data_IF_731980723037
#
_entry.id   IF_731980723037
#
_cell.length_a   1.000
_cell.length_b   1.000
_cell.length_c   1.000
_cell.angle_alpha   90.00
_cell.angle_beta   90.00
_cell.angle_gamma   90.00
#
_symmetry.space_group_name_H-M   'P 1'
#
loop_
_entity.id
_entity.type
_entity.pdbx_description
1 polymer ?
#
# COMPACT_ATOMS: atom_id res chain seq x y z
N UNK A 1 -63.08 8.17 -30.73
CA UNK A 1 -61.45 7.84 -30.40
C UNK A 1 -61.11 8.41 -31.64
N UNK A 2 -60.15 10.01 -31.49
CA UNK A 2 -59.96 10.59 -32.25
C UNK A 2 -57.93 10.49 -32.33
N UNK A 3 -57.45 9.87 -32.79
CA UNK A 3 -56.01 9.99 -32.91
C UNK A 3 -55.42 11.19 -33.55
N UNK A 4 -55.35 12.53 -32.83
CA UNK A 4 -54.39 13.67 -33.57
C UNK A 4 -53.47 13.00 -33.15
N UNK A 5 -52.65 12.68 -33.82
CA UNK A 5 -51.19 12.80 -34.34
C UNK A 5 -50.60 13.65 -35.48
N UNK A 6 -51.14 14.92 -34.91
CA UNK A 6 -50.52 16.54 -35.88
C UNK A 6 -49.13 16.52 -35.03
N UNK A 7 -48.38 15.51 -35.96
CA UNK A 7 -46.67 15.72 -35.46
C UNK A 7 -46.42 16.74 -36.74
N UNK A 8 -46.17 17.89 -36.14
CA UNK A 8 -45.65 19.31 -36.55
C UNK A 8 -44.20 18.77 -37.10
N UNK A 9 -43.67 18.82 -38.20
CA UNK A 9 -42.44 18.82 -38.43
C UNK A 9 -41.68 20.03 -37.78
N UNK A 10 -40.36 19.63 -37.06
CA UNK A 10 -39.76 20.67 -37.15
C UNK A 10 -39.23 20.91 -38.45
N UNK A 11 -39.02 22.71 -38.59
CA UNK A 11 -38.23 22.88 -39.14
C UNK A 11 -37.07 22.67 -39.73
N UNK A 12 -36.80 21.92 -41.32
CA UNK A 12 -35.32 21.70 -41.48
C UNK A 12 -33.98 22.02 -41.19
N UNK A 13 -34.41 23.44 -40.71
CA UNK A 13 -33.01 24.62 -40.13
C UNK A 13 -32.72 23.96 -38.40
N UNK A 14 -34.12 24.11 -37.84
CA UNK A 14 -34.05 23.53 -36.65
C UNK A 14 -33.31 21.99 -36.23
N UNK A 15 -33.23 21.17 -37.10
CA UNK A 15 -32.98 19.77 -37.42
C UNK A 15 -31.55 20.04 -37.57
N UNK A 16 -31.25 20.45 -38.67
CA UNK A 16 -29.94 21.54 -38.79
C UNK A 16 -28.77 21.56 -37.50
N UNK A 17 -29.20 22.45 -36.67
CA UNK A 17 -29.08 23.14 -35.70
C UNK A 17 -28.34 22.08 -34.47
N UNK A 18 -29.82 21.22 -34.31
CA UNK A 18 -29.52 19.56 -33.48
C UNK A 18 -28.64 19.35 -33.56
N UNK A 19 -28.18 18.86 -34.77
CA UNK A 19 -27.14 17.78 -35.68
C UNK A 19 -25.76 18.70 -34.86
N UNK A 20 -25.68 19.96 -35.26
CA UNK A 20 -24.38 20.49 -35.28
C UNK A 20 -23.76 20.81 -33.90
N UNK A 21 -25.49 20.89 -32.96
CA UNK A 21 -24.98 20.62 -31.37
C UNK A 21 -24.75 19.81 -30.66
N UNK A 22 -25.18 18.50 -31.54
CA UNK A 22 -24.86 17.25 -31.30
C UNK A 22 -23.50 16.88 -31.42
N UNK A 23 -22.79 17.15 -32.76
CA UNK A 23 -21.53 16.99 -33.14
C UNK A 23 -20.48 17.55 -32.45
N UNK A 24 -20.84 18.48 -31.94
CA UNK A 24 -20.08 19.68 -31.09
C UNK A 24 -19.34 18.70 -29.39
N UNK A 25 -21.00 18.31 -28.99
CA UNK A 25 -21.00 17.73 -27.84
C UNK A 25 -20.09 16.29 -27.68
N UNK A 26 -20.61 15.67 -28.48
CA UNK A 26 -19.61 14.40 -29.04
C UNK A 26 -18.10 15.09 -29.01
N UNK A 27 -17.68 16.16 -29.68
CA UNK A 27 -16.09 16.33 -29.76
C UNK A 27 -15.58 16.30 -28.57
N UNK A 28 -16.12 17.02 -27.64
CA UNK A 28 -16.02 17.66 -26.17
C UNK A 28 -15.81 16.48 -25.48
N UNK A 29 -16.93 15.35 -25.31
CA UNK A 29 -16.81 14.25 -24.87
C UNK A 29 -16.11 13.40 -25.37
N UNK A 30 -15.61 12.93 -26.23
CA UNK A 30 -14.00 12.51 -26.98
C UNK A 30 -12.95 13.04 -26.33
N UNK A 31 -13.03 13.98 -26.60
CA UNK A 31 -11.15 14.48 -25.61
C UNK A 31 -11.44 14.82 -24.40
N UNK A 32 -12.54 14.72 -23.52
CA UNK A 32 -12.55 14.60 -22.20
C UNK A 32 -12.34 13.26 -22.00
N UNK A 33 -12.85 11.99 -22.72
CA UNK A 33 -12.48 10.83 -22.39
C UNK A 33 -10.69 10.74 -22.82
N UNK A 34 -10.41 10.99 -23.74
CA UNK A 34 -9.06 10.92 -24.04
C UNK A 34 -8.24 11.67 -23.60
N UNK A 35 -8.24 12.54 -22.72
CA UNK A 35 -7.82 13.12 -22.02
C UNK A 35 -7.52 12.81 -20.52
N UNK A 36 -8.74 11.98 -20.03
CA UNK A 36 -8.91 11.75 -18.87
C UNK A 36 -8.57 9.59 -18.88
N UNK A 37 -8.71 9.42 -20.17
CA UNK A 37 -7.72 7.98 -19.89
C UNK A 37 -5.96 7.97 -20.13
N UNK A 38 -5.45 9.32 -20.68
CA UNK A 38 -4.10 9.53 -21.08
C UNK A 38 -3.69 9.82 -19.05
N UNK A 39 -4.30 9.95 -18.07
CA UNK A 39 -3.33 9.67 -16.97
C UNK A 39 -2.80 8.10 -17.41
N UNK A 40 -2.03 7.66 -18.33
CA UNK A 40 -0.85 6.53 -18.32
C UNK A 40 -0.65 6.39 -16.66
N UNK A 41 -1.25 5.38 -16.18
CA UNK A 41 -0.92 4.64 -15.21
C UNK A 41 0.72 3.92 -15.28
N UNK A 42 1.85 5.09 -15.18
CA UNK A 42 3.42 4.92 -15.32
C UNK A 42 3.76 3.15 -14.79
N UNK A 43 3.05 2.93 -16.04
CA UNK A 43 3.74 1.09 -15.66
C UNK A 43 5.13 1.10 -16.25
N UNK A 44 5.92 1.43 -15.10
CA UNK A 44 7.62 1.65 -15.55
C UNK A 44 7.83 -0.68 -14.77
N UNK A 45 7.77 -1.12 -16.18
CA UNK A 45 8.85 -1.76 -16.17
C UNK A 45 10.29 -1.72 -15.65
N UNK A 46 10.37 -1.20 -14.31
CA UNK A 46 11.39 -0.97 -14.04
C UNK A 46 11.37 -1.65 -12.66
N UNK A 47 12.48 -2.82 -12.75
CA UNK A 47 12.28 -4.01 -11.55
C UNK A 47 11.76 -3.49 -9.98
N UNK A 48 10.67 -4.45 -9.79
CA UNK A 48 10.29 -4.24 -8.13
C UNK A 48 11.08 -4.62 -7.50
N UNK A 49 11.98 -3.27 -6.81
CA UNK A 49 12.96 -3.49 -6.24
C UNK A 49 12.33 -4.09 -4.37
N UNK A 50 11.89 -5.11 -4.39
CA UNK A 50 11.27 -5.83 -3.64
C UNK A 50 12.16 -4.58 -2.51
N UNK A 51 11.37 -3.98 -1.40
CA UNK A 51 12.26 -2.71 -0.34
C UNK A 51 12.94 -3.46 0.65
N UNK A 52 12.44 -4.90 0.70
CA UNK A 52 12.92 -5.98 1.61
C UNK A 52 14.27 -6.49 1.25
N UNK A 53 14.47 -6.22 -0.37
CA UNK A 53 15.73 -6.36 -0.81
C UNK A 53 17.13 -4.82 -1.17
N UNK A 54 16.11 -4.12 -0.45
CA UNK A 54 17.51 -2.73 -0.34
C UNK A 54 17.49 -2.41 0.97
N UNK A 55 16.57 -2.41 1.97
CA UNK A 55 16.49 -2.18 3.48
C UNK A 55 17.39 -3.08 4.10
N UNK A 56 17.27 -4.16 3.81
CA UNK A 56 17.36 -5.83 5.00
C UNK A 56 18.51 -6.42 4.08
N UNK A 57 19.52 -6.39 3.22
CA UNK A 57 20.20 -6.38 2.35
C UNK A 57 21.58 -6.95 3.39
N UNK A 58 21.86 -7.84 3.40
CA UNK A 58 22.36 -9.04 4.48
C UNK A 58 22.04 -8.94 5.93
N UNK A 59 20.93 -8.55 6.19
CA UNK A 59 20.24 -8.75 7.12
C UNK A 59 19.40 -10.39 7.64
N UNK A 60 19.85 -10.86 8.59
CA UNK A 60 19.19 -12.36 8.82
C UNK A 60 17.68 -12.12 9.12
N UNK A 61 16.77 -12.77 8.79
CA UNK A 61 15.27 -12.78 8.70
C UNK A 61 15.01 -14.15 8.96
N UNK A 62 13.57 -14.72 10.05
CA UNK A 62 13.10 -15.47 10.04
C UNK A 62 11.86 -15.27 10.15
N UNK A 63 10.88 -16.47 10.33
CA UNK A 63 9.57 -16.67 10.28
C UNK A 63 9.02 -16.36 11.32
N UNK A 64 8.02 -15.88 11.73
CA UNK A 64 7.11 -15.75 12.97
C UNK A 64 7.09 -16.33 14.30
N UNK A 65 7.73 -18.01 13.31
CA UNK A 65 7.59 -19.01 14.30
C UNK A 65 8.75 -19.83 14.78
N UNK A 66 9.69 -18.66 14.24
CA UNK A 66 10.98 -19.32 13.91
C UNK A 66 11.99 -18.13 15.34
N UNK A 67 13.13 -18.68 15.55
CA UNK A 67 13.69 -18.07 16.99
C UNK A 67 15.59 -17.18 16.15
N UNK A 68 15.75 -16.37 16.37
CA UNK A 68 17.15 -15.80 16.55
C UNK A 68 18.06 -16.44 16.82
N UNK A 69 19.21 -16.59 17.13
CA UNK A 69 20.70 -17.48 17.86
C UNK A 69 20.33 -16.36 19.11
N UNK A 70 20.41 -15.02 18.52
CA UNK A 70 20.55 -13.71 19.30
C UNK A 70 19.26 -13.29 19.90
N UNK A 71 19.53 -13.10 20.96
CA UNK A 71 18.08 -12.75 21.26
C UNK A 71 18.03 -11.37 22.01
N UNK A 72 18.78 -10.52 21.65
CA UNK A 72 18.94 -9.01 22.42
C UNK A 72 19.35 -8.44 20.76
N UNK A 73 19.07 -6.87 21.26
CA UNK A 73 18.81 -6.31 19.87
C UNK A 73 17.98 -4.99 19.17
N UNK A 74 18.29 -4.74 18.09
CA UNK A 74 17.27 -3.82 17.21
C UNK A 74 16.78 -4.78 16.36
N UNK A 75 15.29 -5.28 16.18
CA UNK A 75 14.62 -5.86 15.25
C UNK A 75 13.48 -4.99 14.67
N UNK A 76 13.08 -5.87 13.48
CA UNK A 76 11.83 -5.11 12.73
C UNK A 76 11.24 -6.37 12.27
N UNK A 77 9.83 -5.96 12.94
CA UNK A 77 8.42 -6.90 12.02
C UNK A 77 7.72 -6.21 10.75
N UNK A 78 8.21 -7.44 9.76
CA UNK A 78 7.77 -6.56 8.58
C UNK A 78 7.05 -7.66 7.40
N UNK A 79 6.66 -7.54 6.33
CA UNK A 79 6.26 -8.72 5.64
C UNK A 79 7.11 -8.87 4.07
N UNK A 80 6.61 -10.17 3.58
CA UNK A 80 7.55 -10.15 2.50
C UNK A 80 6.40 -9.92 1.25
N UNK A 81 7.16 -9.35 0.45
CA UNK A 81 7.59 -8.38 -0.93
C UNK A 81 6.08 -7.31 -0.51
N UNK A 82 7.37 -6.03 -0.18
CA UNK A 82 6.36 -4.66 -0.01
C UNK A 82 7.54 -4.14 -1.20
N UNK A 83 6.73 -3.47 -1.31
CA UNK A 83 6.94 -2.54 -2.86
C UNK A 83 7.37 -1.02 -2.34
N UNK A 84 8.59 -0.61 -2.89
CA UNK A 84 9.11 0.59 -2.69
C UNK A 84 8.18 1.86 -2.80
N UNK A 85 7.51 1.91 -3.67
CA UNK A 85 6.57 2.77 -4.50
C UNK A 85 5.45 2.68 -3.30
N UNK A 86 5.20 1.74 -2.41
CA UNK A 86 3.52 1.40 -2.15
C UNK A 86 3.77 3.14 -0.62
N UNK A 87 2.33 3.67 -0.59
CA UNK A 87 2.68 4.89 0.14
C UNK A 87 2.92 4.56 1.88
N UNK A 88 2.51 3.16 2.47
CA UNK A 88 3.02 2.52 3.41
C UNK A 88 3.93 1.40 3.24
N UNK A 89 4.92 1.23 3.92
CA UNK A 89 5.66 0.51 4.41
C UNK A 89 5.43 -0.56 5.49
N UNK A 90 5.41 -1.60 5.62
CA UNK A 90 4.38 -2.30 6.90
C UNK A 90 5.81 -2.90 7.49
N UNK A 91 6.47 -1.71 8.15
CA UNK A 91 7.73 -2.24 9.18
C UNK A 91 7.41 -1.33 10.69
N UNK A 92 7.96 -2.05 11.98
CA UNK A 92 7.73 -1.67 12.93
C UNK A 92 9.28 -2.00 13.79
N UNK A 93 9.59 -1.34 13.86
CA UNK A 93 11.21 -1.16 14.86
C UNK A 93 10.97 -1.57 15.81
N UNK A 94 11.63 -2.23 17.03
CA UNK A 94 11.51 -1.97 18.18
C UNK A 94 13.17 -2.55 18.57
N UNK A 95 13.32 -2.72 19.80
CA UNK A 95 14.21 -2.61 20.48
C UNK A 95 13.96 -3.78 21.86
N UNK A 96 15.18 -4.96 21.97
CA UNK A 96 14.81 -5.82 23.52
C UNK A 96 15.50 -6.64 23.49
N UNK A 97 15.52 -7.01 24.92
CA UNK A 97 17.24 -7.72 25.53
C UNK A 97 16.51 -9.38 25.23
N UNK A 98 15.11 -9.15 25.56
CA UNK A 98 14.66 -10.56 25.63
C UNK A 98 13.65 -10.82 23.98
N UNK A 99 13.72 -11.09 22.66
CA UNK A 99 13.23 -11.40 21.60
C UNK A 99 12.62 -12.46 21.90
N UNK A 100 12.62 -13.32 22.07
CA UNK A 100 11.71 -14.88 22.23
C UNK A 100 10.54 -14.43 23.18
N UNK A 101 10.73 -13.31 23.82
CA UNK A 101 9.78 -12.97 24.64
C UNK A 101 9.37 -11.60 24.09
N UNK A 102 9.41 -11.13 23.62
CA UNK A 102 8.89 -9.96 22.95
C UNK A 102 8.42 -10.53 21.75
N UNK A 103 8.88 -11.29 21.19
CA UNK A 103 7.99 -11.49 19.54
C UNK A 103 6.78 -12.37 19.57
N UNK A 104 6.99 -13.44 21.05
CA UNK A 104 5.37 -13.77 21.07
C UNK A 104 4.51 -12.98 21.54
N UNK A 105 4.87 -11.75 22.35
CA UNK A 105 4.29 -11.03 23.05
C UNK A 105 3.44 -9.90 21.63
N UNK A 106 4.54 -9.87 20.92
CA UNK A 106 3.88 -8.81 19.64
C UNK A 106 2.55 -9.95 18.96
N UNK A 107 2.86 -10.67 19.02
CA UNK A 107 2.07 -12.23 18.09
C UNK A 107 0.71 -12.37 18.82
N UNK A 108 0.67 -12.06 19.88
CA UNK A 108 -0.16 -12.54 21.38
C UNK A 108 -1.12 -10.95 20.70
N UNK A 109 -0.75 -10.09 20.99
CA UNK A 109 -1.14 -8.83 20.79
C UNK A 109 -1.93 -8.13 19.56
N UNK A 110 -1.13 -8.76 17.94
CA UNK A 110 -1.71 -9.30 16.85
C UNK A 110 -2.98 -9.67 16.77
N UNK A 111 -2.83 -11.24 17.52
CA UNK A 111 -3.70 -11.96 17.61
C UNK A 111 -5.83 -11.03 18.89
N UNK A 112 -5.22 -11.09 19.64
CA UNK A 112 -5.89 -10.34 20.60
C UNK A 112 -6.56 -9.20 19.85
N UNK A 113 -6.50 -8.41 19.01
CA UNK A 113 -6.35 -7.05 18.04
C UNK A 113 -5.52 -5.53 18.86
N UNK A 114 -5.03 -5.77 19.82
CA UNK A 114 -4.09 -4.72 20.62
C UNK A 114 -3.59 -3.86 19.16
N UNK A 115 -2.89 -4.43 18.11
CA UNK A 115 -2.00 -3.79 17.17
C UNK A 115 -3.30 -3.17 16.14
N UNK A 116 -4.12 -2.44 16.01
CA UNK A 116 -5.02 -2.21 15.23
C UNK A 116 -4.40 -1.84 13.67
N UNK A 117 -3.04 -1.32 13.86
CA UNK A 117 -2.65 -0.75 12.48
C UNK A 117 -1.90 -2.01 11.96
N UNK A 118 -1.51 -3.29 12.51
CA UNK A 118 -0.54 -3.72 11.60
C UNK A 118 -2.19 -5.00 11.30
N UNK A 119 -3.10 -5.12 12.13
CA UNK A 119 -4.26 -5.97 11.70
C UNK A 119 -5.04 -5.42 10.68
N UNK A 120 -5.48 -4.16 10.66
CA UNK A 120 -6.27 -3.65 9.66
C UNK A 120 -5.40 -3.72 7.99
N UNK A 121 -4.14 -3.76 8.15
CA UNK A 121 -2.70 -4.23 7.06
C UNK A 121 -2.74 -5.64 6.74
N UNK A 122 -3.32 -5.88 7.98
CA UNK A 122 -3.01 -7.77 7.07
C UNK A 122 -4.68 -8.49 6.69
N UNK A 123 -5.54 -7.15 6.86
CA UNK A 123 -7.13 -7.99 6.69
C UNK A 123 -6.73 -6.73 5.47
N UNK A 124 -6.91 -6.49 4.95
CA UNK A 124 -6.78 -5.19 3.73
C UNK A 124 -5.97 -5.88 2.55
N UNK A 125 -4.85 -6.39 2.69
CA UNK A 125 -4.02 -7.32 2.29
C UNK A 125 -4.16 -8.53 2.02
N UNK A 126 -5.13 -9.36 2.70
CA UNK A 126 -5.43 -10.90 2.53
C UNK A 126 -4.16 -11.47 3.59
N UNK A 127 -3.41 -11.12 4.31
CA UNK A 127 -1.91 -11.67 4.74
C UNK A 127 -2.29 -12.35 6.25
N UNK A 128 -2.16 -13.16 6.50
CA UNK A 128 -1.70 -14.16 7.74
C UNK A 128 -0.63 -14.08 8.61
N UNK A 129 -0.46 -14.52 10.13
CA UNK A 129 0.47 -14.68 10.66
C UNK A 129 1.73 -15.19 10.35
N UNK A 130 1.68 -16.21 9.55
CA UNK A 130 2.51 -16.88 8.24
C UNK A 130 3.29 -15.78 7.37
N UNK A 131 2.75 -14.63 7.42
CA UNK A 131 3.70 -13.65 6.07
C UNK A 131 4.43 -13.28 6.91
N UNK A 132 4.21 -13.11 8.38
CA UNK A 132 5.31 -12.28 9.33
C UNK A 132 6.28 -12.71 9.27
N UNK A 133 7.84 -11.57 8.97
CA UNK A 133 8.56 -11.84 9.09
C UNK A 133 9.57 -10.65 10.31
N UNK A 134 10.94 -11.64 11.29
CA UNK A 134 11.57 -10.99 11.81
C UNK A 134 12.43 -10.24 11.40
N UNK A 135 13.30 -9.38 11.43
CA UNK A 135 14.81 -9.14 10.89
C UNK A 135 15.14 -8.68 11.70
N UNK A 136 16.58 -8.80 12.24
CA UNK A 136 17.53 -8.49 13.43
C UNK A 136 18.21 -7.82 12.36
N UNK A 137 18.30 -6.27 12.54
CA UNK A 137 19.04 -5.22 12.32
C UNK A 137 20.57 -4.76 13.15
N UNK A 138 20.28 -4.84 14.20
CA UNK A 138 21.24 -4.74 15.41
C UNK A 138 21.54 -5.87 16.15
N UNK A 139 22.87 -6.14 16.23
CA UNK A 139 23.18 -7.20 17.68
C UNK A 139 22.91 -6.60 19.08
N UNK A 140 22.86 -5.02 19.35
CA UNK A 140 23.05 -4.67 20.37
C UNK A 140 21.71 -3.57 20.44
N UNK A 141 21.44 -3.32 21.95
CA UNK A 141 20.00 -2.21 21.74
C UNK A 141 20.91 -0.90 21.86
N UNK A 142 20.13 -0.06 21.45
CA UNK A 142 20.81 1.41 21.20
C UNK A 142 19.53 2.40 20.69
N UNK A 143 18.67 3.10 21.76
CA UNK A 143 18.18 4.18 21.52
C UNK A 143 18.22 5.63 20.23
N UNK A 144 19.60 5.29 20.28
CA UNK A 144 20.09 6.17 18.92
C UNK A 144 19.93 5.26 17.54
N UNK A 145 20.51 3.96 17.20
CA UNK A 145 20.05 2.94 16.81
C UNK A 145 18.93 2.90 16.41
N UNK A 146 17.92 2.52 17.39
CA UNK A 146 16.69 2.23 17.02
C UNK A 146 15.81 3.74 16.13
N UNK A 147 16.31 4.55 16.83
CA UNK A 147 15.61 6.21 15.74
C UNK A 147 17.00 6.31 14.81
N UNK A 148 17.48 6.10 14.27
CA UNK A 148 18.41 5.88 13.13
C UNK A 148 17.72 5.02 11.73
N UNK A 149 17.09 3.81 12.31
CA UNK A 149 16.64 2.87 11.91
C UNK A 149 14.72 3.24 11.78
N UNK A 150 14.38 3.95 12.44
CA UNK A 150 12.64 4.40 12.21
C UNK A 150 13.23 5.44 11.27
N UNK A 151 14.02 6.31 11.36
CA UNK A 151 14.42 7.60 10.11
C UNK A 151 14.60 7.17 8.89
N UNK A 152 15.88 5.55 8.78
CA UNK A 152 16.02 5.79 7.43
C UNK A 152 14.56 4.54 6.80
N UNK A 153 13.85 3.72 7.33
CA UNK A 153 12.61 3.05 6.86
C UNK A 153 11.77 4.12 6.83
N UNK A 154 11.93 5.02 7.54
CA UNK A 154 10.31 6.07 7.38
C UNK A 154 9.35 5.11 8.52
N UNK A 155 9.54 4.71 9.10
CA UNK A 155 8.39 3.38 9.31
C UNK A 155 7.26 4.70 10.71
N UNK A 156 8.07 5.85 11.06
CA UNK A 156 7.21 6.31 11.59
C UNK A 156 5.81 7.23 10.72
N UNK A 157 6.34 7.37 9.63
CA UNK A 157 5.49 8.85 8.84
C UNK A 157 4.81 7.58 8.10
N UNK A 158 5.22 6.01 7.24
CA UNK A 158 5.13 5.64 6.31
C UNK A 158 4.88 3.96 6.85
N UNK A 159 5.24 4.18 8.22
CA UNK A 159 4.86 1.93 8.52
C UNK A 159 4.06 2.06 10.07
N UNK A 160 4.79 1.50 10.78
CA UNK A 160 3.84 1.01 12.15
C UNK A 160 4.05 1.53 13.39
N UNK A 161 5.39 2.08 13.05
CA UNK A 161 5.70 2.81 14.75
C UNK A 161 5.64 4.36 14.41
N UNK A 162 4.18 4.19 15.90
CA UNK A 162 3.60 5.50 15.94
C UNK A 162 4.04 6.28 17.21
#
# INVERSE_FOLDING_TARGET
MENNTNINSLPSWGIAILIVIFVIALIIACWGFLSGFNLKRKHSTTSSSIVWNELFVNKKAIKFDQAFNINKGIFALTFAKVEKNDFFLPIYIFETDDFKRESKELISKIIENEFETINNYMKENKKNLKDIFFVQLEEKTSDLKKEEWIKKTGSKNRGFNT
#
